data_IF_791595309635
#
_entry.id   IF_791595309635
#
_cell.length_a   1.000
_cell.length_b   1.000
_cell.length_c   1.000
_cell.angle_alpha   90.00
_cell.angle_beta   90.00
_cell.angle_gamma   90.00
#
_symmetry.space_group_name_H-M   'P 1'
#
loop_
_entity.id
_entity.type
_entity.pdbx_description
1 polymer ?
#
# COMPACT_ATOMS: atom_id res chain seq x y z
N UNK A 1 -8.95 2.14 15.60
CA UNK A 1 -9.09 0.93 14.70
C UNK A 1 -9.63 1.10 13.17
N UNK A 2 -8.59 2.12 12.38
CA UNK A 2 -9.37 2.26 11.31
C UNK A 2 -8.29 1.88 10.34
N UNK A 3 -8.65 1.21 9.32
CA UNK A 3 -7.50 0.77 7.97
C UNK A 3 -7.98 1.34 7.13
N UNK A 4 -6.46 1.84 6.23
CA UNK A 4 -6.51 2.62 4.82
C UNK A 4 -6.00 1.83 3.71
N UNK A 5 -6.50 1.39 2.92
CA UNK A 5 -5.23 0.46 1.87
C UNK A 5 -4.91 2.30 1.00
N UNK A 6 -3.12 1.55 0.54
CA UNK A 6 -2.67 2.82 0.26
C UNK A 6 -2.11 1.82 -0.99
N UNK A 7 -1.97 0.27 -1.38
CA UNK A 7 -2.51 -0.47 -2.62
C UNK A 7 -2.61 -2.09 -2.21
N UNK A 8 -3.33 -2.01 -3.29
CA UNK A 8 -4.31 -3.21 -3.75
C UNK A 8 -4.52 -3.66 -5.36
N UNK A 9 -3.68 -3.27 -6.00
CA UNK A 9 -3.65 -2.92 -7.80
C UNK A 9 -3.66 -4.51 -8.01
N UNK A 10 -2.96 -5.35 -7.59
CA UNK A 10 -2.53 -6.83 -7.80
C UNK A 10 -1.47 -7.41 -8.86
N UNK A 11 -0.69 -5.84 -9.56
CA UNK A 11 0.29 -5.87 -10.37
C UNK A 11 1.58 -5.02 -10.54
N UNK A 12 2.65 -6.03 -10.37
CA UNK A 12 3.73 -4.86 -10.09
C UNK A 12 4.53 -4.31 -11.24
N UNK A 13 5.02 -2.81 -10.58
CA UNK A 13 5.75 -2.20 -11.90
C UNK A 13 4.73 -0.98 -12.47
N UNK A 14 3.53 -0.86 -12.73
CA UNK A 14 3.04 0.14 -13.35
C UNK A 14 2.98 1.31 -12.79
N UNK A 15 3.25 2.10 -13.73
CA UNK A 15 3.55 3.80 -13.25
C UNK A 15 2.17 3.92 -12.21
N UNK A 16 1.03 3.96 -12.12
CA UNK A 16 -0.01 4.01 -11.81
C UNK A 16 -0.43 2.60 -10.69
N UNK A 17 0.20 1.31 -11.03
CA UNK A 17 -0.26 0.06 -9.60
C UNK A 17 0.85 0.40 -8.71
N UNK A 18 -0.14 0.10 -8.19
CA UNK A 18 0.27 0.35 -6.19
C UNK A 18 0.41 -1.45 -5.49
N UNK A 19 1.04 -2.06 -5.31
CA UNK A 19 1.06 -3.04 -4.92
C UNK A 19 0.76 -3.09 -3.16
N UNK A 20 0.31 -4.76 -2.58
CA UNK A 20 0.01 -4.52 -1.16
C UNK A 20 0.72 -3.60 -0.92
N UNK A 21 -0.20 -2.55 0.45
CA UNK A 21 0.10 -1.99 1.13
C UNK A 21 -1.35 -1.41 2.05
N UNK A 22 -1.51 -1.51 3.54
CA UNK A 22 -1.76 -1.24 4.40
C UNK A 22 -1.92 0.14 5.74
N UNK A 23 -2.17 0.69 5.69
CA UNK A 23 -2.09 1.60 7.17
C UNK A 23 -2.95 1.27 8.03
N UNK A 24 -2.78 1.02 9.00
CA UNK A 24 -3.84 0.56 10.57
C UNK A 24 -3.37 2.31 11.64
N UNK A 25 -4.71 2.79 12.15
CA UNK A 25 -4.99 4.02 12.00
C UNK A 25 -3.65 5.09 11.31
N UNK A 26 -2.45 5.28 12.05
CA UNK A 26 -1.30 6.22 11.70
C UNK A 26 -0.04 5.78 11.71
N UNK A 27 0.52 4.73 12.42
CA UNK A 27 1.62 4.23 12.93
C UNK A 27 2.03 2.55 12.56
N UNK A 28 0.72 1.95 12.02
CA UNK A 28 1.19 0.90 11.93
C UNK A 28 1.30 0.76 10.37
N UNK A 29 2.24 0.39 8.94
CA UNK A 29 2.46 0.04 7.82
C UNK A 29 2.61 -1.90 7.83
N UNK A 30 1.26 -2.06 7.46
CA UNK A 30 1.56 -3.41 6.86
C UNK A 30 1.91 -3.73 5.65
N UNK A 31 3.25 -4.37 5.43
CA UNK A 31 3.53 -4.89 3.44
C UNK A 31 3.80 -3.34 3.62
N UNK A 32 4.98 -3.29 1.88
CA UNK A 32 5.58 -2.07 1.77
C UNK A 32 5.55 -2.01 0.13
N UNK A 33 4.71 -2.84 -0.52
CA UNK A 33 4.60 -3.29 -1.58
C UNK A 33 5.63 -2.70 -3.31
N UNK A 34 5.78 -2.48 -3.77
CA UNK A 34 6.40 -1.53 -4.86
C UNK A 34 5.28 -0.31 -4.67
N UNK A 35 5.99 0.92 -4.90
CA UNK A 35 5.37 1.99 -4.95
C UNK A 35 4.96 2.37 -3.23
N UNK A 36 4.71 1.86 -2.30
CA UNK A 36 4.40 2.35 -1.32
C UNK A 36 4.87 3.84 -0.59
N UNK A 37 5.51 4.11 -1.32
CA UNK A 37 6.66 5.53 -0.82
C UNK A 37 6.82 6.56 -1.86
N UNK A 38 6.12 6.12 -3.03
CA UNK A 38 5.98 7.24 -4.15
C UNK A 38 5.46 8.42 -3.92
#
# INVERSE_FOLDING_TARGET
>A
MKLRVLGCSGGIGGRHLRTTSFLVDHDILIDAGTGAAD
#
